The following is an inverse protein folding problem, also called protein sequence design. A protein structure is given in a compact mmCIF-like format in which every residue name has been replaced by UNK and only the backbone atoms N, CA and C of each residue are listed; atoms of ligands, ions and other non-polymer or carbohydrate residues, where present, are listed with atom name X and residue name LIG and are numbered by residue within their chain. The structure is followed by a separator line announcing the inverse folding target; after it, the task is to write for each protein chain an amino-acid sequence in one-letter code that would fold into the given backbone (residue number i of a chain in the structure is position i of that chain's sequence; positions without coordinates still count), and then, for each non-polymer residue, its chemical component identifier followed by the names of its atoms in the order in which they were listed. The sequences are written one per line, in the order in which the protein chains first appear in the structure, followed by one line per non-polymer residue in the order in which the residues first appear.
data_IF_694172713420
#
_entry.id   IF_694172713420
#
_cell.length_a   1.000
_cell.length_b   1.000
_cell.length_c   1.000
_cell.angle_alpha   90.00
_cell.angle_beta   90.00
_cell.angle_gamma   90.00
#
_symmetry.space_group_name_H-M   'P 1'
#
loop_
_entity.id
_entity.type
_entity.pdbx_description
1 polymer ?
#
# COMPACT_ATOMS: atom_id res chain seq x y z
N UNK A 1 -38.90 4.27 27.53
CA UNK A 1 -38.34 5.05 26.91
C UNK A 1 -36.76 4.52 26.77
N UNK A 2 -37.03 3.92 25.58
CA UNK A 2 -35.55 3.37 24.78
C UNK A 2 -36.00 2.68 23.46
N UNK A 3 -36.17 4.07 22.69
CA UNK A 3 -36.56 4.06 21.36
C UNK A 3 -36.17 5.87 20.15
N UNK A 4 -35.34 5.85 21.36
CA UNK A 4 -35.08 7.03 20.58
C UNK A 4 -33.10 7.28 19.76
N UNK A 5 -32.86 7.56 18.92
CA UNK A 5 -31.90 7.90 18.16
C UNK A 5 -30.87 6.70 17.40
N UNK A 6 -31.04 5.88 16.19
CA UNK A 6 -30.02 5.76 15.51
C UNK A 6 -31.13 5.83 13.90
N UNK A 7 -31.18 7.01 13.55
CA UNK A 7 -31.61 6.79 12.03
C UNK A 7 -30.35 6.47 11.22
N UNK A 8 -30.30 5.45 10.89
CA UNK A 8 -29.24 5.02 9.73
C UNK A 8 -29.34 5.19 8.78
N UNK A 9 -29.10 6.61 8.41
CA UNK A 9 -29.41 6.62 6.51
C UNK A 9 -28.23 6.04 5.79
N UNK A 10 -28.55 5.27 4.73
CA UNK A 10 -27.62 4.93 3.88
C UNK A 10 -27.11 5.59 2.64
N UNK A 11 -26.32 5.40 2.08
CA UNK A 11 -25.37 6.46 0.98
C UNK A 11 -26.59 6.61 -0.03
N UNK A 12 -27.69 6.04 -0.23
CA UNK A 12 -28.59 6.09 -0.93
C UNK A 12 -29.62 7.38 -0.64
N UNK A 13 -29.88 6.88 0.84
CA UNK A 13 -30.93 8.37 1.32
C UNK A 13 -30.25 9.34 1.31
N UNK A 14 -28.85 9.74 1.30
CA UNK A 14 -28.19 10.73 1.27
C UNK A 14 -27.91 11.14 0.06
N UNK A 15 -28.46 12.01 -0.75
CA UNK A 15 -28.32 12.43 -2.46
C UNK A 15 -27.37 13.66 -2.50
N UNK A 16 -26.14 13.04 -1.11
CA UNK A 16 -25.17 13.76 -1.21
C UNK A 16 -24.22 14.08 -2.64
N UNK A 17 -23.52 14.99 -3.13
CA UNK A 17 -22.42 14.93 -4.72
C UNK A 17 -21.55 14.73 -4.32
N UNK A 18 -20.82 12.95 -4.41
CA UNK A 18 -20.34 11.98 -4.30
C UNK A 18 -19.52 12.27 -5.77
N UNK A 19 -17.99 12.45 -5.03
CA UNK A 19 -17.45 12.95 -7.04
C UNK A 19 -16.76 11.32 -7.62
N UNK A 20 -17.38 11.03 -9.34
CA UNK A 20 -16.80 10.50 -9.68
C UNK A 20 -15.73 9.53 -9.35
N UNK A 21 -15.55 8.28 -9.48
CA UNK A 21 -14.69 7.64 -9.22
C UNK A 21 -13.36 7.20 -10.45
N UNK A 22 -12.56 7.50 -10.49
CA UNK A 22 -11.72 7.10 -11.49
C UNK A 22 -10.57 6.05 -11.06
N UNK A 23 -10.58 5.18 -12.42
CA UNK A 23 -9.81 3.82 -11.70
C UNK A 23 -9.11 3.77 -13.03
N UNK A 24 -7.41 4.07 -12.25
CA UNK A 24 -6.71 3.99 -13.34
C UNK A 24 -5.64 2.56 -12.98
N UNK A 25 -5.50 1.91 -14.03
CA UNK A 25 -4.79 0.15 -13.53
C UNK A 25 -3.32 0.62 -14.34
N UNK A 26 -2.36 1.12 -13.82
CA UNK A 26 -0.94 0.86 -14.67
C UNK A 26 -0.52 -0.36 -13.98
N UNK A 27 0.07 -0.93 -15.42
CA UNK A 27 0.96 -2.22 -15.60
C UNK A 27 2.35 -2.19 -15.88
N UNK A 28 3.08 -2.67 -15.07
CA UNK A 28 4.66 -2.84 -14.82
C UNK A 28 4.85 -3.80 -15.61
N UNK A 29 5.93 -3.97 -16.34
CA UNK A 29 6.61 -5.51 -17.34
C UNK A 29 7.62 -5.93 -16.14
N UNK A 30 7.41 -7.37 -15.90
CA UNK A 30 8.50 -8.30 -14.59
C UNK A 30 9.97 -7.98 -15.46
N UNK A 31 10.83 -7.57 -14.47
CA UNK A 31 11.81 -7.55 -14.92
C UNK A 31 12.56 -9.12 -15.17
N UNK A 32 13.68 -9.37 -15.89
CA UNK A 32 13.98 -10.15 -16.39
C UNK A 32 14.74 -11.39 -14.71
N UNK A 33 15.44 -10.92 -13.90
CA UNK A 33 15.46 -11.52 -12.56
C UNK A 33 13.75 -11.64 -12.04
N UNK A 34 12.93 -10.78 -12.02
CA UNK A 34 11.46 -11.41 -11.47
C UNK A 34 10.93 -12.89 -12.50
N UNK A 35 11.49 -12.34 -13.63
CA UNK A 35 10.78 -14.25 -14.90
C UNK A 35 11.72 -15.25 -14.15
N UNK A 36 12.91 -15.01 -13.62
CA UNK A 36 13.67 -16.33 -13.44
C UNK A 36 13.17 -17.11 -11.90
N UNK A 37 12.98 -15.71 -11.10
CA UNK A 37 12.38 -15.75 -10.09
C UNK A 37 10.88 -16.79 -9.79
N UNK A 38 10.09 -16.38 -10.63
CA UNK A 38 8.88 -16.97 -10.63
C UNK A 38 8.99 -18.56 -11.58
N UNK A 39 10.00 -18.44 -12.73
CA UNK A 39 10.04 -19.86 -13.17
C UNK A 39 10.76 -21.08 -11.83
N UNK A 40 11.68 -20.15 -11.13
CA UNK A 40 11.93 -21.18 -9.98
C UNK A 40 11.06 -21.69 -8.33
N UNK A 41 9.91 -20.75 -8.64
CA UNK A 41 8.52 -21.40 -8.15
C UNK A 41 7.84 -22.17 -8.64
N UNK A 42 7.24 -21.88 -10.27
CA UNK A 42 7.32 -23.14 -10.44
C UNK A 42 7.62 -24.25 -10.40
N UNK A 43 8.79 -24.80 -10.67
CA UNK A 43 9.83 -25.83 -9.91
C UNK A 43 9.93 -26.72 -8.61
N UNK A 44 9.39 -25.25 -7.92
CA UNK A 44 9.23 -25.73 -6.48
C UNK A 44 7.48 -26.35 -6.16
N UNK A 45 6.89 -25.64 -7.30
CA UNK A 45 5.36 -25.90 -6.90
C UNK A 45 5.24 -27.30 -7.43
N UNK A 46 6.42 -28.07 -9.09
CA UNK A 46 5.99 -28.95 -9.34
C UNK A 46 6.60 -30.13 -8.69
N UNK A 47 7.70 -29.40 -7.48
CA UNK A 47 8.54 -30.88 -6.30
C UNK A 47 7.49 -31.38 -5.96
N UNK A 48 6.61 -30.13 -4.96
CA UNK A 48 5.39 -30.53 -3.67
C UNK A 48 4.46 -31.66 -4.36
N UNK A 49 3.89 -31.38 -5.76
CA UNK A 49 3.01 -31.79 -6.68
C UNK A 49 3.48 -32.91 -6.38
N UNK A 50 4.40 -33.34 -6.53
CA UNK A 50 5.35 -34.70 -6.78
C UNK A 50 5.39 -35.35 -5.44
N UNK A 51 5.32 -34.87 -4.52
CA UNK A 51 5.75 -34.88 -2.92
C UNK A 51 6.86 -35.60 -2.84
N UNK A 52 8.00 -34.96 -3.61
CA UNK A 52 9.50 -35.00 -3.33
C UNK A 52 9.86 -34.07 -2.63
N UNK A 53 8.75 -33.17 -1.56
CA UNK A 53 9.51 -32.24 -1.08
C UNK A 53 8.41 -32.66 0.62
N UNK A 54 9.08 -32.60 1.92
CA UNK A 54 7.92 -32.46 3.09
C UNK A 54 7.14 -31.00 3.04
N UNK A 55 6.31 -31.30 3.14
CA UNK A 55 5.16 -30.32 3.51
C UNK A 55 5.65 -28.83 4.65
N UNK A 56 6.79 -29.54 5.78
CA UNK A 56 7.51 -28.58 6.41
C UNK A 56 7.99 -27.66 6.19
N UNK A 57 8.90 -28.48 4.88
CA UNK A 57 10.38 -27.21 4.52
C UNK A 57 9.48 -26.60 3.13
N UNK A 58 8.71 -27.20 2.35
CA UNK A 58 8.17 -26.50 1.26
C UNK A 58 6.58 -26.77 1.13
N UNK A 59 5.44 -26.38 0.96
CA UNK A 59 4.77 -26.00 0.77
C UNK A 59 4.17 -25.48 -0.40
N UNK A 60 2.83 -25.35 -1.04
CA UNK A 60 1.78 -24.40 -2.07
C UNK A 60 1.47 -23.20 -1.16
N UNK A 61 1.16 -23.15 0.16
CA UNK A 61 0.80 -21.87 0.98
C UNK A 61 2.37 -21.06 1.11
N UNK A 62 3.41 -21.15 0.98
CA UNK A 62 4.67 -21.00 0.90
C UNK A 62 5.30 -20.62 0.12
N UNK A 63 5.02 -21.48 -1.12
CA UNK A 63 5.16 -20.70 -2.80
C UNK A 63 4.53 -19.67 -2.98
N UNK A 64 2.87 -19.64 -2.76
CA UNK A 64 1.86 -18.54 -2.79
C UNK A 64 2.36 -17.44 -2.37
N UNK A 65 2.91 -17.53 -1.11
CA UNK A 65 3.40 -16.15 -0.36
C UNK A 65 4.58 -15.79 -1.50
N UNK A 66 5.24 -16.18 -1.39
CA UNK A 66 6.97 -16.18 -2.03
C UNK A 66 6.12 -15.29 -3.34
N UNK A 67 5.37 -15.97 -4.19
CA UNK A 67 4.92 -15.55 -5.34
C UNK A 67 4.40 -13.79 -5.14
N UNK A 68 3.49 -13.40 -4.43
CA UNK A 68 3.08 -12.37 -4.25
C UNK A 68 3.72 -11.38 -3.64
N UNK A 69 4.73 -12.12 -2.54
CA UNK A 69 6.55 -11.01 -2.41
C UNK A 69 6.83 -10.61 -3.45
N UNK A 70 6.95 -11.72 -4.54
CA UNK A 70 8.00 -11.39 -5.93
C UNK A 70 7.41 -10.59 -6.38
N UNK A 71 5.84 -10.54 -6.35
CA UNK A 71 5.17 -9.82 -7.29
C UNK A 71 4.94 -8.32 -6.96
N UNK A 72 5.18 -8.10 -6.06
CA UNK A 72 5.39 -6.48 -5.45
C UNK A 72 7.03 -5.96 -5.63
N UNK A 73 7.83 -6.90 -5.05
CA UNK A 73 9.14 -6.88 -4.89
C UNK A 73 10.04 -7.27 -4.83
N UNK A 74 11.15 -7.73 -6.26
CA UNK A 74 11.74 -9.14 -5.55
C UNK A 74 13.04 -9.09 -4.65
N UNK A 75 13.11 -7.91 -3.98
CA UNK A 75 13.83 -7.19 -2.56
C UNK A 75 13.03 -7.87 -1.45
N UNK A 76 11.67 -8.60 -1.70
CA UNK A 76 11.31 -9.00 -0.48
C UNK A 76 11.66 -10.22 -0.28
N UNK A 77 12.22 -11.19 -1.34
CA UNK A 77 12.63 -12.20 -1.31
C UNK A 77 14.36 -12.17 -0.83
N UNK A 78 14.74 -11.34 -1.58
CA UNK A 78 16.16 -11.49 -1.83
C UNK A 78 16.84 -9.74 -1.26
N UNK A 79 16.94 -8.98 0.20
CA UNK A 79 17.44 -7.75 -0.31
C UNK A 79 18.47 -6.75 -0.74
N UNK A 80 19.40 -8.10 -1.11
CA UNK A 80 20.33 -7.48 -1.78
C UNK A 80 20.52 -7.44 -3.23
N UNK A 81 19.34 -8.13 -4.33
CA UNK A 81 18.95 -7.62 -5.62
C UNK A 81 18.76 -6.43 -6.04
N UNK A 82 19.04 -6.01 -6.87
CA UNK A 82 18.99 -4.56 -7.46
C UNK A 82 17.92 -3.54 -7.38
N UNK A 83 17.22 -2.52 -6.86
CA UNK A 83 16.60 -1.75 -7.03
C UNK A 83 16.23 -1.79 -8.65
N UNK A 84 15.49 -2.08 -9.05
CA UNK A 84 14.46 -1.92 -10.66
C UNK A 84 14.19 -0.50 -10.69
N UNK A 85 14.45 0.42 -11.67
CA UNK A 85 13.65 1.24 -12.28
C UNK A 85 11.91 1.43 -12.20
N UNK A 86 12.23 -0.11 -13.25
CA UNK A 86 10.60 0.12 -13.74
C UNK A 86 9.82 -0.89 -13.01
N UNK A 87 10.34 -1.46 -11.80
CA UNK A 87 9.10 -2.01 -10.69
C UNK A 87 8.36 -1.73 -10.56
N UNK A 88 7.09 -2.01 -9.99
CA UNK A 88 5.97 -1.91 -9.63
C UNK A 88 5.92 -0.50 -8.36
N UNK A 89 6.30 -0.57 -7.55
CA UNK A 89 7.19 -0.01 -6.53
C UNK A 89 7.77 1.58 -6.77
N UNK A 90 8.56 1.57 -7.31
CA UNK A 90 9.32 2.87 -8.54
C UNK A 90 8.06 2.85 -9.60
N UNK A 91 7.68 2.81 -9.93
CA UNK A 91 6.47 3.34 -10.92
C UNK A 91 5.11 3.56 -9.73
N UNK A 92 4.86 3.46 -8.83
CA UNK A 92 3.90 4.33 -7.49
C UNK A 92 4.47 4.91 -7.22
N UNK A 93 5.96 5.17 -6.78
CA UNK A 93 6.48 6.21 -6.17
C UNK A 93 6.45 7.56 -7.14
N UNK A 94 6.73 7.43 -8.00
CA UNK A 94 6.73 8.52 -9.10
C UNK A 94 4.89 8.92 -9.65
N UNK A 95 4.53 8.17 -9.55
CA UNK A 95 2.74 8.08 -9.88
C UNK A 95 2.47 9.59 -8.35
N UNK A 96 2.96 8.98 -7.34
CA UNK A 96 2.49 9.45 -5.95
C UNK A 96 3.48 10.76 -6.02
N UNK A 97 4.37 10.97 -6.54
CA UNK A 97 5.38 12.23 -6.44
C UNK A 97 4.82 12.84 -7.43
N UNK A 98 4.49 12.55 -8.67
CA UNK A 98 3.82 13.52 -9.85
C UNK A 98 2.34 13.96 -9.03
N UNK A 99 1.69 13.60 -8.28
CA UNK A 99 0.15 13.95 -8.27
C UNK A 99 0.62 14.59 -7.12
N UNK A 100 1.81 14.63 -6.10
CA UNK A 100 1.82 15.70 -5.15
C UNK A 100 2.31 17.05 -5.79
N UNK A 101 3.19 17.20 -6.77
CA UNK A 101 4.02 18.01 -7.39
C UNK A 101 2.29 18.46 -8.05
N UNK A 102 2.04 17.82 -8.69
CA UNK A 102 0.47 18.82 -9.62
C UNK A 102 -0.55 19.39 -8.51
N UNK A 103 -0.85 19.06 -7.65
CA UNK A 103 -1.07 19.15 -6.43
C UNK A 103 -0.71 20.07 -5.09
N UNK A 104 0.00 20.60 -5.55
CA UNK A 104 1.42 21.62 -4.03
C UNK A 104 0.30 22.85 -3.83
N UNK A 105 -0.78 23.32 -5.18
CA UNK A 105 -1.60 24.45 -4.41
C UNK A 105 -3.09 23.78 -3.80
N UNK A 106 -3.32 22.85 -3.96
CA UNK A 106 -4.82 22.13 -3.36
C UNK A 106 -4.26 21.67 -2.14
N UNK A 107 -2.67 21.00 -1.51
CA UNK A 107 -2.02 20.06 -0.80
C UNK A 107 -3.05 18.67 -0.74
N UNK A 108 -3.56 18.25 -1.73
CA UNK A 108 -3.86 17.17 -2.06
C UNK A 108 -3.64 15.98 -1.30
N UNK A 109 -4.15 14.98 -0.48
CA UNK A 109 -3.99 14.13 0.44
C UNK A 109 -3.95 12.20 -0.56
N UNK A 110 -3.45 12.00 -0.56
CA UNK A 110 -2.93 10.80 -1.47
C UNK A 110 -2.90 9.94 0.18
N UNK A 111 -3.81 8.37 -0.47
CA UNK A 111 -3.71 7.40 0.49
C UNK A 111 -3.37 5.68 -0.20
N UNK A 112 -2.30 5.77 0.28
CA UNK A 112 -1.32 4.07 -0.43
C UNK A 112 -1.55 3.08 0.48
N UNK A 113 -1.72 1.72 0.24
CA UNK A 113 -2.21 0.57 0.12
C UNK A 113 -1.45 -0.29 0.02
N UNK A 114 -0.83 -0.78 1.17
CA UNK A 114 0.19 -2.05 0.69
C UNK A 114 0.46 -3.00 1.78
N UNK A 115 -0.47 -4.35 1.72
CA UNK A 115 -1.00 -5.14 2.29
C UNK A 115 0.60 -6.77 2.88
N UNK A 116 1.02 -6.50 1.74
CA UNK A 116 2.46 -7.85 2.00
C UNK A 116 3.49 -6.98 3.09
N UNK A 117 3.74 -5.76 3.45
CA UNK A 117 5.21 -5.48 3.61
C UNK A 117 4.81 -4.42 5.12
N UNK A 118 3.73 -5.12 6.11
CA UNK A 118 3.83 -3.57 6.91
C UNK A 118 5.17 -3.91 7.49
N UNK A 119 5.52 -2.66 8.35
CA UNK A 119 7.05 -2.37 9.35
C UNK A 119 6.79 -3.21 10.09
N UNK A 120 8.42 -3.84 9.93
CA UNK A 120 8.74 -5.01 11.23
C UNK A 120 10.21 -4.16 11.88
N UNK A 121 10.05 -3.85 13.29
CA UNK A 121 10.63 -3.44 13.40
C UNK A 121 12.32 -3.76 13.87
N UNK A 122 12.45 -5.23 12.77
CA UNK A 122 13.90 -6.30 12.75
C UNK A 122 14.38 -6.03 11.77
N UNK A 123 14.53 -5.06 11.23
CA UNK A 123 15.77 -3.75 10.06
C UNK A 123 16.00 -4.96 8.77
N UNK A 124 14.23 -5.55 8.41
CA UNK A 124 14.19 -6.24 7.43
C UNK A 124 13.97 -5.34 6.16
N UNK A 125 14.11 -5.51 5.13
CA UNK A 125 13.42 -4.76 3.70
C UNK A 125 11.89 -4.37 3.93
N UNK A 126 11.57 -3.58 3.75
CA UNK A 126 10.37 -2.75 4.29
C UNK A 126 10.00 -1.73 2.77
N UNK A 127 8.77 -2.23 2.08
CA UNK A 127 8.62 -1.21 1.00
C UNK A 127 7.52 -0.04 1.41
N UNK A 128 7.19 -0.07 2.59
CA UNK A 128 7.04 1.28 3.42
C UNK A 128 8.06 2.37 3.09
N UNK A 129 8.77 1.72 4.16
CA UNK A 129 10.20 2.50 4.14
C UNK A 129 10.93 2.91 2.89
N UNK A 130 11.06 1.93 2.25
CA UNK A 130 11.66 2.80 0.59
C UNK A 130 10.66 3.44 -0.18
N UNK A 131 9.57 3.24 -0.08
CA UNK A 131 8.90 4.50 -0.79
C UNK A 131 8.80 5.67 0.00
N UNK A 132 9.33 5.88 1.49
CA UNK A 132 9.16 7.34 2.16
C UNK A 132 10.87 7.49 1.88
N UNK A 133 11.66 6.75 2.18
CA UNK A 133 12.56 7.20 1.67
C UNK A 133 13.24 8.10 0.21
N UNK A 134 12.75 7.16 -0.88
CA UNK A 134 12.48 7.86 -1.97
C UNK A 134 11.28 9.08 -2.32
N UNK A 135 10.45 9.16 -1.74
CA UNK A 135 9.69 10.24 -1.69
C UNK A 135 10.43 11.39 -1.22
N UNK A 136 11.55 11.43 -0.18
CA UNK A 136 12.12 11.98 1.08
C UNK A 136 12.72 12.90 0.38
N UNK A 137 14.31 11.70 -0.65
CA UNK A 137 14.94 11.79 -1.79
C UNK A 137 14.78 12.84 -2.40
N UNK A 138 13.42 12.49 -3.30
CA UNK A 138 12.72 13.81 -4.37
C UNK A 138 12.38 14.86 -3.81
N UNK A 139 12.61 15.14 -2.58
CA UNK A 139 12.49 16.46 -2.18
C UNK A 139 11.16 17.00 -1.28
N UNK A 140 10.35 16.20 -1.22
CA UNK A 140 9.09 15.44 -0.16
C UNK A 140 9.38 16.17 1.01
N UNK A 141 8.89 16.67 1.48
CA UNK A 141 8.92 16.92 3.26
C UNK A 141 8.89 15.59 4.26
N UNK A 142 9.84 14.93 4.99
CA UNK A 142 9.79 13.99 5.75
C UNK A 142 7.86 13.75 7.04
N UNK A 143 7.98 15.24 7.48
CA UNK A 143 6.22 15.45 8.21
C UNK A 143 5.50 15.01 7.10
N UNK A 144 5.02 15.25 5.69
CA UNK A 144 4.19 14.90 4.71
C UNK A 144 4.05 13.49 4.70
N UNK A 145 4.78 12.66 4.78
CA UNK A 145 4.70 11.20 5.00
C UNK A 145 4.74 10.63 6.41
N UNK A 146 3.72 9.97 6.10
CA UNK A 146 2.67 8.81 7.72
C UNK A 146 2.65 8.11 7.30
N UNK A 147 2.87 6.70 8.32
CA UNK A 147 2.02 5.85 8.68
C UNK A 147 1.26 5.49 9.76
N UNK A 148 -0.24 4.89 8.78
CA UNK A 148 -1.64 4.57 9.60
C UNK A 148 -1.19 4.01 10.97
N UNK A 149 0.17 3.23 10.95
CA UNK A 149 0.54 2.28 11.60
C UNK A 149 1.20 2.97 12.98
N UNK A 150 1.54 4.33 13.09
CA UNK A 150 1.79 5.17 14.49
C UNK A 150 0.97 5.39 15.15
N UNK A 151 -0.39 5.46 14.68
CA UNK A 151 -1.38 5.81 15.28
C UNK A 151 -2.40 4.57 16.04
N UNK A 152 -1.99 4.05 16.96
CA UNK A 152 -2.65 2.72 17.43
C UNK A 152 -3.98 2.92 18.48
N UNK A 153 -4.05 3.66 18.87
CA UNK A 153 -5.21 4.66 19.67
C UNK A 153 -6.12 5.06 18.87
N UNK A 154 -7.61 5.14 19.10
CA UNK A 154 -8.49 6.28 18.39
C UNK A 154 -8.18 7.38 18.45
N UNK A 155 -8.05 8.09 19.69
CA UNK A 155 -7.17 9.46 19.55
C UNK A 155 -6.02 9.87 18.78
N UNK A 156 -5.15 8.99 18.48
CA UNK A 156 -4.69 9.19 17.90
C UNK A 156 -5.02 9.36 16.21
N UNK A 157 -5.47 7.85 15.88
CA UNK A 157 -5.65 7.79 14.29
C UNK A 157 -6.42 9.23 13.86
N UNK A 158 -7.82 9.99 14.99
CA UNK A 158 -8.59 11.03 15.03
C UNK A 158 -7.53 12.36 14.48
N UNK A 159 -6.73 12.10 15.22
CA UNK A 159 -5.62 13.22 15.43
C UNK A 159 -4.65 13.46 14.00
N UNK A 160 -4.00 12.24 13.36
CA UNK A 160 -3.55 11.83 12.27
C UNK A 160 -4.61 11.94 10.92
N UNK A 161 -5.79 11.71 11.37
CA UNK A 161 -6.70 12.41 10.18
C UNK A 161 -7.31 13.60 9.73
N UNK A 162 -7.06 14.58 11.52
CA UNK A 162 -6.98 15.93 11.24
C UNK A 162 -5.52 16.61 10.30
N UNK A 163 -4.39 16.09 10.60
CA UNK A 163 -3.60 16.31 10.31
C UNK A 163 -3.20 16.30 8.42
N UNK A 164 -4.17 15.12 8.10
CA UNK A 164 -4.56 14.48 6.80
C UNK A 164 -5.72 15.82 6.00
N UNK A 165 -6.41 16.16 6.86
CA UNK A 165 -7.46 17.15 6.32
C UNK A 165 -6.87 18.26 6.06
N UNK A 166 -5.71 18.80 6.94
CA UNK A 166 -5.48 20.41 6.95
C UNK A 166 -4.05 20.01 5.90
N UNK A 167 -4.00 19.04 5.42
CA UNK A 167 -3.04 18.81 4.15
C UNK A 167 -1.14 19.07 4.73
N UNK A 168 -1.25 18.98 6.22
CA UNK A 168 0.21 18.85 7.05
C UNK A 168 0.78 17.22 6.56
N UNK A 169 -0.17 16.20 6.53
CA UNK A 169 0.44 14.71 6.13
C UNK A 169 -0.37 15.12 4.94
N UNK A 170 0.49 14.73 3.60
CA UNK A 170 0.08 14.38 1.94
C UNK A 170 -0.23 13.19 1.97
N UNK A 171 0.52 12.11 2.14
CA UNK A 171 0.81 10.59 1.93
C UNK A 171 0.74 10.05 3.10
N UNK A 172 -0.19 9.44 3.55
CA UNK A 172 -0.83 8.29 4.76
C UNK A 172 -0.88 7.05 3.82
N UNK A 173 0.27 6.39 4.32
CA UNK A 173 0.42 5.00 4.04
C UNK A 173 -0.08 3.97 4.87
N UNK A 174 -1.03 2.54 4.45
CA UNK A 174 -1.17 1.92 5.07
C UNK A 174 -1.91 0.28 4.34
N UNK A 175 -2.06 -0.61 5.71
CA UNK A 175 -2.71 -1.72 5.01
C UNK A 175 -4.51 -1.30 5.15
N UNK A 176 -5.02 -2.10 4.14
CA UNK A 176 -6.09 -2.47 3.84
C UNK A 176 -6.83 -2.74 5.38
N UNK A 177 -6.82 -3.50 6.17
CA UNK A 177 -7.42 -3.66 7.27
C UNK A 177 -7.14 -2.38 8.21
N UNK A 178 -6.02 -2.02 7.99
CA UNK A 178 -5.88 -0.71 9.26
C UNK A 178 -6.46 0.41 8.63
N UNK A 179 -6.67 0.71 7.57
CA UNK A 179 -7.03 2.33 7.05
C UNK A 179 -8.17 1.99 7.19
N UNK A 180 -8.93 1.08 7.03
CA UNK A 180 -10.98 0.73 7.03
C UNK A 180 -11.00 1.16 5.60
N UNK A 181 -11.78 0.69 4.86
CA UNK A 181 -12.60 1.07 3.63
C UNK A 181 -13.30 2.43 3.43
N UNK A 182 -13.90 2.44 4.93
CA UNK A 182 -15.19 3.66 4.68
C UNK A 182 -14.86 5.30 5.54
N UNK A 183 -13.85 5.79 6.54
CA UNK A 183 -13.97 6.46 7.15
C UNK A 183 -13.10 7.74 6.84
N UNK A 184 -12.36 7.71 5.73
CA UNK A 184 -11.67 8.53 5.60
C UNK A 184 -11.93 9.39 4.13
N UNK A 185 -12.50 9.17 3.37
CA UNK A 185 -13.09 9.38 1.96
C UNK A 185 -14.23 10.51 1.62
N UNK A 186 -13.86 11.47 2.73
CA UNK A 186 -15.11 12.27 2.65
C UNK A 186 -14.50 13.99 2.06
N UNK A 187 -13.19 14.06 1.76
CA UNK A 187 -13.13 15.16 1.24
C UNK A 187 -11.12 14.80 0.71
N UNK A 188 -11.81 14.67 -1.05
CA UNK A 188 -10.56 15.21 -2.44
C UNK A 188 -9.79 13.73 -2.34
N UNK A 189 -9.68 13.01 -1.20
CA UNK A 189 -8.48 11.95 -1.18
C UNK A 189 -8.78 11.35 -2.74
N UNK A 190 -7.71 10.82 -3.50
CA UNK A 190 -7.63 10.04 -4.59
C UNK A 190 -6.84 8.94 -3.92
N UNK A 191 -7.62 7.66 -4.00
CA UNK A 191 -6.91 6.39 -3.22
C UNK A 191 -6.24 6.20 -4.50
N UNK A 192 -5.12 5.53 -4.71
CA UNK A 192 -3.46 5.07 -5.12
C UNK A 192 -3.39 3.75 -4.67
N UNK A 193 -4.25 2.77 -5.09
CA UNK A 193 -3.97 1.26 -4.69
C UNK A 193 -3.00 0.73 -5.30
N UNK A 194 -2.06 0.45 -4.74
CA UNK A 194 -1.07 -0.95 -5.28
C UNK A 194 -1.54 -2.34 -5.10
#
# INVERSE_FOLDING_TARGET
MFREIADIQTVDMLKLPVPEVRYHNIKTKPSEIQKEMVAGLAGRAEKVRARLVKPNIDNMLKITNDGRKLALDQRMIDPMLPDDPDSKVNTCVDNVYRIWAEHADTKAAQLVFCDLSTPKNDGTFNVYDDMREKLIRRGIPAEQVRFIHEATTDAQKKELFARVRSGEVRILFGSTPKMGQARMCRTGSLPSII
#
